data_IF_473909697199
#
_entry.id   IF_473909697199
#
_cell.length_a   1.000
_cell.length_b   1.000
_cell.length_c   1.000
_cell.angle_alpha   90.00
_cell.angle_beta   90.00
_cell.angle_gamma   90.00
#
_symmetry.space_group_name_H-M   'P 1'
#
loop_
_entity.id
_entity.type
_entity.pdbx_description
1 polymer ?
#
# COMPACT_ATOMS: atom_id res chain seq x y z
N UNK A 1 -7.76 -14.47 -11.82
CA UNK A 1 -6.10 -14.13 -11.28
C UNK A 1 -5.29 -14.94 -11.40
N UNK A 2 -4.62 -15.29 -11.53
CA UNK A 2 -3.49 -16.13 -11.80
C UNK A 2 -2.59 -15.81 -10.78
N UNK A 3 -2.14 -14.78 -9.89
CA UNK A 3 -1.44 -14.28 -8.47
C UNK A 3 -2.27 -13.44 -7.65
N UNK A 4 -1.63 -13.69 -6.45
CA UNK A 4 -1.74 -13.04 -5.32
C UNK A 4 -1.78 -11.69 -5.36
N UNK A 5 -2.77 -10.73 -5.26
CA UNK A 5 -2.33 -9.36 -5.35
C UNK A 5 -1.70 -8.88 -4.23
N UNK A 6 -1.67 -9.49 -3.06
CA UNK A 6 -1.01 -9.15 -1.67
C UNK A 6 0.09 -9.64 -1.54
N UNK A 7 0.97 -10.74 -1.84
CA UNK A 7 2.26 -11.36 -1.60
C UNK A 7 3.03 -11.80 -3.21
N UNK A 8 2.28 -11.65 -4.09
CA UNK A 8 2.83 -11.95 -5.64
C UNK A 8 3.08 -13.46 -6.07
N UNK A 9 2.32 -14.28 -5.16
CA UNK A 9 2.57 -15.59 -5.42
C UNK A 9 1.43 -16.44 -6.64
N UNK A 10 2.13 -17.12 -7.56
CA UNK A 10 1.43 -17.82 -8.72
C UNK A 10 0.57 -18.50 -8.21
N UNK A 11 -1.12 -18.44 -8.35
CA UNK A 11 -1.90 -19.22 -8.10
C UNK A 11 -1.98 -20.70 -9.30
N UNK A 12 -1.21 -20.38 -10.24
CA UNK A 12 -0.94 -21.80 -10.93
C UNK A 12 -0.32 -22.80 -10.48
N UNK A 13 0.16 -22.55 -8.87
CA UNK A 13 1.04 -23.62 -8.48
C UNK A 13 -0.73 -24.34 -7.85
N UNK A 14 -1.39 -24.14 -7.60
CA UNK A 14 -2.24 -24.41 -6.51
C UNK A 14 -3.87 -25.17 -7.24
N UNK A 15 -3.29 -25.80 -8.60
CA UNK A 15 -4.34 -26.31 -9.68
C UNK A 15 -6.36 -25.75 -8.91
N UNK A 16 -6.34 -25.20 -9.71
CA UNK A 16 -8.28 -24.62 -10.28
C UNK A 16 -9.28 -24.58 -9.23
N UNK A 17 -9.06 -24.70 -7.61
CA UNK A 17 -10.01 -23.87 -6.66
C UNK A 17 -9.84 -22.37 -6.91
N UNK A 18 -11.16 -22.20 -6.64
CA UNK A 18 -11.85 -21.21 -6.37
C UNK A 18 -11.20 -20.62 -4.93
N UNK A 19 -9.90 -20.09 -4.85
CA UNK A 19 -9.37 -19.78 -3.93
C UNK A 19 -10.15 -18.45 -2.93
N UNK A 20 -10.99 -18.63 -1.56
CA UNK A 20 -11.51 -17.36 -1.28
C UNK A 20 -10.05 -16.50 -0.64
N UNK A 21 -9.07 -17.27 -0.35
CA UNK A 21 -8.22 -16.79 0.51
C UNK A 21 -6.64 -17.22 -0.14
N UNK A 22 -5.89 -16.82 -0.11
CA UNK A 22 -4.20 -16.87 -0.09
C UNK A 22 -3.35 -18.22 0.21
N UNK A 23 -3.58 -19.04 -0.40
CA UNK A 23 -2.73 -20.16 0.55
C UNK A 23 -1.02 -19.78 0.85
N UNK A 24 -0.31 -19.01 0.83
CA UNK A 24 0.58 -18.35 1.03
C UNK A 24 0.89 -17.41 2.55
N UNK A 25 -0.39 -16.53 2.29
CA UNK A 25 -0.65 -15.60 3.19
C UNK A 25 -2.06 -15.12 3.46
N UNK A 26 -2.60 -15.93 3.75
CA UNK A 26 -3.93 -16.04 3.90
C UNK A 26 -4.84 -15.05 4.29
N UNK A 27 -4.20 -14.13 2.68
CA UNK A 27 -5.19 -12.73 2.75
C UNK A 27 -6.57 -13.21 1.58
N UNK A 28 -8.05 -12.72 1.71
CA UNK A 28 -8.98 -12.88 1.35
C UNK A 28 -8.69 -12.43 -0.25
N UNK A 29 -8.66 -13.13 -1.36
CA UNK A 29 -8.85 -13.17 -2.64
C UNK A 29 -10.01 -12.57 -3.32
N UNK A 30 -11.05 -11.50 -2.64
CA UNK A 30 -11.56 -10.69 -2.80
C UNK A 30 -11.21 -9.57 -3.81
N UNK A 31 -12.02 -10.11 -5.02
CA UNK A 31 -11.61 -9.72 -6.56
C UNK A 31 -12.47 -8.56 -6.44
N UNK A 32 -11.08 -7.57 -6.54
CA UNK A 32 -11.51 -5.85 -6.24
C UNK A 32 -12.31 -5.35 -5.27
N UNK A 33 -11.87 -4.83 -3.83
CA UNK A 33 -12.31 -4.27 -3.53
C UNK A 33 -12.35 -3.09 -4.31
N UNK A 34 -13.86 -2.38 -4.34
CA UNK A 34 -14.52 -1.04 -5.01
C UNK A 34 -13.00 0.10 -5.19
N UNK A 35 -13.56 0.88 -6.21
CA UNK A 35 -12.71 1.70 -7.14
C UNK A 35 -12.65 3.12 -6.37
N UNK A 36 -13.41 3.25 -5.09
CA UNK A 36 -13.44 4.14 -4.33
C UNK A 36 -12.56 4.36 -3.56
N UNK A 37 -11.41 3.31 -3.40
CA UNK A 37 -10.36 3.44 -2.64
C UNK A 37 -9.02 3.45 -3.44
N UNK A 38 -8.72 3.98 -4.49
CA UNK A 38 -7.61 4.02 -5.08
C UNK A 38 -6.77 4.72 -4.90
N UNK A 39 -6.07 4.85 -3.61
CA UNK A 39 -5.20 6.08 -3.20
C UNK A 39 -3.95 6.37 -4.28
N UNK A 40 -3.14 7.01 -4.63
CA UNK A 40 -1.85 7.15 -5.74
C UNK A 40 -0.87 7.70 -4.91
N UNK A 41 0.17 7.08 -5.26
CA UNK A 41 1.63 7.59 -4.43
C UNK A 41 1.64 8.78 -4.92
N UNK A 42 2.34 9.81 -4.61
CA UNK A 42 2.62 11.17 -5.54
C UNK A 42 3.85 11.23 -5.07
N UNK A 43 5.14 10.00 -5.20
CA UNK A 43 6.17 9.99 -5.84
C UNK A 43 5.78 9.02 -7.55
N UNK A 44 5.71 7.76 -6.84
CA UNK A 44 6.32 6.75 -7.79
C UNK A 44 4.52 6.92 -9.12
N UNK A 45 3.72 7.65 -8.80
CA UNK A 45 2.41 7.73 -9.53
C UNK A 45 1.58 6.72 -9.62
N UNK A 46 2.15 5.40 -8.47
CA UNK A 46 1.36 4.03 -8.65
C UNK A 46 0.64 4.01 -7.83
N UNK A 47 -0.66 3.45 -7.96
CA UNK A 47 -1.58 2.88 -7.33
C UNK A 47 -1.70 1.96 -5.72
N UNK A 48 -1.85 2.65 -4.38
CA UNK A 48 -1.56 1.87 -3.31
C UNK A 48 -2.59 0.93 -2.94
N UNK A 49 -2.06 -0.33 -2.88
CA UNK A 49 -2.62 -1.57 -3.01
C UNK A 49 -3.21 -2.09 -1.55
N UNK A 50 -2.02 -1.86 -0.96
CA UNK A 50 -2.37 -1.42 1.03
C UNK A 50 -2.15 -0.72 1.76
N UNK A 51 -3.19 -0.52 2.44
CA UNK A 51 -3.09 0.41 3.36
C UNK A 51 -1.75 0.62 4.64
N UNK A 52 -1.44 -0.97 4.79
CA UNK A 52 -0.45 -1.56 5.46
C UNK A 52 0.66 -0.43 5.07
N UNK A 53 0.71 -0.50 4.15
CA UNK A 53 2.02 0.30 3.48
C UNK A 53 2.12 1.76 3.05
N UNK A 54 1.00 2.27 3.33
CA UNK A 54 0.77 3.71 3.01
C UNK A 54 1.17 4.91 3.94
N UNK A 55 1.71 5.40 3.80
CA UNK A 55 2.22 6.86 4.71
C UNK A 55 1.48 8.32 3.87
N UNK A 56 0.28 8.90 4.87
CA UNK A 56 -0.15 9.96 4.43
C UNK A 56 0.32 10.85 5.13
N UNK A 57 0.55 11.84 4.43
CA UNK A 57 1.05 13.45 5.17
C UNK A 57 -0.61 14.12 5.91
N UNK A 58 -0.63 14.51 6.65
CA UNK A 58 -1.80 14.82 7.40
C UNK A 58 -1.74 16.55 7.48
N UNK A 59 -1.12 16.98 6.35
CA UNK A 59 -1.62 18.41 6.09
C UNK A 59 -1.52 18.89 4.67
N UNK A 60 -0.85 17.97 4.23
CA UNK A 60 -1.77 18.04 2.37
C UNK A 60 -2.16 16.89 1.34
N UNK A 61 -2.47 16.15 2.85
CA UNK A 61 -3.45 14.77 2.49
C UNK A 61 -2.67 13.73 1.17
N UNK A 62 -1.66 14.15 0.62
CA UNK A 62 -0.97 13.40 -0.02
C UNK A 62 -0.54 11.61 0.89
N UNK A 63 -0.76 10.84 0.00
CA UNK A 63 -0.28 9.38 -0.06
C UNK A 63 0.97 8.92 -0.61
N UNK A 64 2.08 7.97 -0.40
CA UNK A 64 3.13 7.48 -0.71
C UNK A 64 3.23 6.05 0.19
N UNK A 65 3.63 5.52 -0.94
CA UNK A 65 4.17 3.98 -0.87
C UNK A 65 5.78 4.27 0.65
N UNK A 66 5.65 3.55 1.36
CA UNK A 66 6.34 2.94 2.55
C UNK A 66 7.83 3.26 1.86
N UNK A 67 8.12 2.07 0.84
CA UNK A 67 9.25 1.81 0.27
C UNK A 67 9.46 3.82 -0.79
N UNK A 68 8.73 4.28 -0.98
CA UNK A 68 9.12 5.20 -1.62
C UNK A 68 9.30 6.41 -0.61
N UNK A 69 8.65 6.59 0.11
CA UNK A 69 8.60 7.47 0.67
C UNK A 69 9.91 7.68 1.72
N UNK A 70 10.19 6.52 2.26
CA UNK A 70 11.21 5.45 3.35
C UNK A 70 12.37 6.55 3.80
N UNK A 71 13.18 6.67 2.31
CA UNK A 71 14.84 7.37 2.07
C UNK A 71 14.81 8.74 2.60
N UNK A 72 13.44 9.72 1.68
CA UNK A 72 13.08 10.77 2.11
C UNK A 72 12.88 11.17 3.51
N UNK A 73 12.18 10.39 4.12
CA UNK A 73 11.47 10.36 5.67
C UNK A 73 13.12 10.60 6.41
N UNK A 74 13.27 9.05 6.29
CA UNK A 74 15.35 8.94 7.05
C UNK A 74 15.85 10.37 6.92
N UNK A 75 16.50 10.93 6.03
CA UNK A 75 17.04 11.84 5.59
C UNK A 75 16.56 13.43 5.84
N UNK A 76 14.87 13.46 5.98
CA UNK A 76 14.72 14.99 6.15
C UNK A 76 12.84 14.67 6.95
N UNK A 77 12.69 13.84 7.33
CA UNK A 77 11.40 13.79 7.99
C UNK A 77 10.43 14.66 7.71
N UNK A 78 10.17 15.46 6.66
CA UNK A 78 9.57 16.12 5.97
C UNK A 78 8.29 14.84 4.58
N UNK A 79 7.64 15.84 4.37
CA UNK A 79 6.65 15.71 3.23
C UNK A 79 7.29 15.82 2.23
N UNK A 80 7.52 14.92 0.82
CA UNK A 80 8.23 15.69 0.12
C UNK A 80 7.37 16.51 -0.71
N UNK A 81 6.02 16.35 -0.60
CA UNK A 81 5.01 17.56 -1.53
C UNK A 81 5.20 18.97 -1.14
N UNK A 82 4.78 19.27 0.97
CA UNK A 82 4.66 20.36 1.37
C UNK A 82 5.41 20.67 1.74
N UNK A 83 6.63 19.87 2.55
CA UNK A 83 7.75 20.31 3.17
C UNK A 83 7.32 20.12 4.82
N UNK A 84 6.09 19.95 5.17
CA UNK A 84 5.77 19.79 6.37
C UNK A 84 6.66 18.58 7.67
N UNK A 85 6.86 18.93 8.78
CA UNK A 85 7.77 17.83 9.19
C UNK A 85 6.11 16.61 9.59
N UNK A 86 6.78 15.36 9.89
CA UNK A 86 6.06 14.30 10.01
C UNK A 86 6.59 14.16 11.49
N UNK A 87 5.04 15.04 12.30
CA UNK A 87 5.10 15.11 13.31
C UNK A 87 4.35 13.72 14.09
N UNK A 88 5.05 12.64 14.63
CA UNK A 88 4.95 11.47 15.37
C UNK A 88 4.90 11.58 16.88
N UNK A 89 3.93 11.29 17.85
CA UNK A 89 2.96 10.44 17.37
C UNK A 89 1.47 10.82 17.91
N UNK A 90 0.31 10.44 17.28
CA UNK A 90 -0.66 9.97 18.08
C UNK A 90 -0.43 8.18 18.36
N UNK A 91 0.26 7.57 19.36
CA UNK A 91 -0.85 6.71 19.71
C UNK A 91 -1.96 7.05 20.81
N UNK A 92 -3.21 6.74 20.43
CA UNK A 92 -4.37 6.19 21.49
C UNK A 92 -5.20 5.25 20.78
#
# INVERSE_FOLDING_TARGET
>A
MNFCPYCGVSFSKYKSIRLNYCPKCGEKLTALSSIQDQVQCGICHQYIVFERNRISCSYCGNHFHYSCVGRWLMEHNACPICQNVYVFPRVS
#
